data_IF_273123679618
#
_entry.id   IF_273123679618
#
_cell.length_a   1.000
_cell.length_b   1.000
_cell.length_c   1.000
_cell.angle_alpha   90.00
_cell.angle_beta   90.00
_cell.angle_gamma   90.00
#
_symmetry.space_group_name_H-M   'P 1'
#
loop_
_entity.id
_entity.type
_entity.pdbx_description
1 polymer ?
#
# COMPACT_ATOMS: atom_id res chain seq x y z
N UNK A 1 -0.85 16.35 -33.53
CA UNK A 1 -1.77 15.25 -33.56
C UNK A 1 -2.22 15.95 -32.30
N UNK A 2 -3.09 16.28 -31.91
CA UNK A 2 -3.85 16.88 -30.43
C UNK A 2 -4.17 15.39 -29.33
N UNK A 3 -4.16 14.79 -28.54
CA UNK A 3 -4.64 13.80 -28.08
C UNK A 3 -5.65 14.27 -27.32
N UNK A 4 -6.30 15.33 -27.12
CA UNK A 4 -7.78 16.04 -26.30
C UNK A 4 -8.17 16.55 -27.92
N UNK A 5 -9.48 16.83 -27.70
CA UNK A 5 -10.71 17.52 -28.81
C UNK A 5 -9.87 18.79 -28.72
N UNK A 6 -9.81 19.63 -29.40
CA UNK A 6 -9.68 20.65 -30.08
C UNK A 6 -10.29 22.00 -29.88
N UNK A 7 -11.99 21.00 -30.41
CA UNK A 7 -13.14 21.51 -30.05
C UNK A 7 -13.61 21.82 -28.59
N UNK A 8 -14.63 21.97 -27.94
CA UNK A 8 -15.31 22.12 -26.23
C UNK A 8 -15.74 21.14 -26.86
N UNK A 9 -16.20 20.03 -25.73
CA UNK A 9 -16.71 18.79 -25.65
C UNK A 9 -17.61 18.59 -24.27
N UNK A 10 -18.65 17.75 -24.12
CA UNK A 10 -19.88 17.89 -22.96
C UNK A 10 -19.22 16.53 -22.26
N UNK A 11 -19.62 16.52 -21.47
CA UNK A 11 -19.04 15.19 -20.52
C UNK A 11 -20.38 14.41 -20.06
N UNK A 12 -21.16 15.58 -19.59
CA UNK A 12 -22.54 15.06 -19.00
C UNK A 12 -23.40 16.40 -19.06
N UNK A 13 -24.53 16.55 -18.69
CA UNK A 13 -25.80 17.38 -18.72
C UNK A 13 -25.30 18.91 -18.22
N UNK A 14 -24.83 18.56 -16.75
CA UNK A 14 -24.41 19.67 -16.15
C UNK A 14 -22.71 19.95 -16.27
N UNK A 15 -21.73 19.06 -17.15
CA UNK A 15 -20.09 19.72 -17.43
C UNK A 15 -20.46 19.92 -19.27
N UNK A 16 -20.52 21.28 -19.70
CA UNK A 16 -20.59 21.18 -20.83
C UNK A 16 -19.38 21.94 -21.17
N UNK A 17 -18.88 22.13 -22.11
CA UNK A 17 -17.57 23.00 -22.93
C UNK A 17 -16.81 23.21 -22.33
N UNK A 18 -15.88 21.48 -22.03
CA UNK A 18 -14.48 21.30 -21.58
C UNK A 18 -13.91 21.32 -22.42
N UNK A 19 -12.40 22.04 -22.21
CA UNK A 19 -11.39 22.31 -23.56
C UNK A 19 -10.32 21.55 -22.74
N UNK A 20 -9.28 21.51 -23.70
CA UNK A 20 -8.01 20.65 -23.31
C UNK A 20 -7.90 21.12 -22.43
N UNK A 21 -7.89 22.13 -22.14
CA UNK A 21 -6.73 22.96 -21.00
C UNK A 21 -7.42 22.65 -19.35
N UNK A 22 -8.95 22.30 -19.50
CA UNK A 22 -9.46 21.72 -18.58
C UNK A 22 -9.13 20.49 -18.36
N UNK A 23 -8.83 19.50 -19.04
CA UNK A 23 -8.49 18.23 -19.10
C UNK A 23 -6.78 18.28 -18.39
N UNK A 24 -5.96 18.90 -18.86
CA UNK A 24 -4.64 19.39 -18.90
C UNK A 24 -4.35 19.30 -17.26
N UNK A 25 -5.16 20.36 -16.16
CA UNK A 25 -5.08 20.96 -15.11
C UNK A 25 -4.83 19.48 -13.84
N UNK A 26 -6.03 18.54 -14.27
CA UNK A 26 -6.12 17.36 -13.64
C UNK A 26 -5.33 16.52 -13.97
N UNK A 27 -4.57 16.12 -15.03
CA UNK A 27 -3.53 15.56 -15.14
C UNK A 27 -2.14 16.29 -14.81
N UNK A 28 -1.73 17.50 -14.54
CA UNK A 28 -0.78 17.80 -14.17
C UNK A 28 -1.19 18.10 -12.23
N UNK A 29 -1.85 17.95 -11.91
CA UNK A 29 -2.19 18.07 -10.50
C UNK A 29 -1.86 16.48 -10.02
N UNK A 30 -2.37 15.66 -10.60
CA UNK A 30 -2.11 14.04 -10.79
C UNK A 30 -0.14 14.05 -10.68
N UNK A 31 0.49 14.30 -11.52
CA UNK A 31 1.56 14.59 -11.13
C UNK A 31 2.66 15.05 -9.91
N UNK A 32 2.22 16.06 -10.32
CA UNK A 32 2.65 16.85 -8.80
C UNK A 32 2.13 16.25 -7.48
N UNK A 33 1.22 15.63 -7.44
CA UNK A 33 1.03 14.88 -6.22
C UNK A 33 1.62 13.78 -6.39
N UNK A 34 1.90 12.85 -6.83
CA UNK A 34 2.33 12.19 -7.40
C UNK A 34 4.05 12.64 -6.75
N UNK A 35 4.49 13.56 -7.34
CA UNK A 35 6.12 13.69 -7.05
C UNK A 35 5.97 14.46 -5.07
N UNK A 36 4.86 14.80 -4.55
CA UNK A 36 4.91 15.73 -3.61
C UNK A 36 4.76 14.11 -2.40
N UNK A 37 3.50 13.54 -2.68
CA UNK A 37 4.05 12.36 -2.17
C UNK A 37 5.55 11.19 -2.07
N UNK A 38 5.90 11.08 -2.98
CA UNK A 38 7.37 10.76 -2.80
C UNK A 38 8.23 11.46 -2.41
N UNK A 39 8.26 12.93 -2.36
CA UNK A 39 9.49 13.96 -1.11
C UNK A 39 8.92 13.41 0.22
N UNK A 40 7.63 13.37 0.57
CA UNK A 40 6.77 13.13 2.07
C UNK A 40 7.26 11.69 2.23
N UNK A 41 7.13 10.84 1.42
CA UNK A 41 7.70 9.59 1.47
C UNK A 41 9.58 9.40 1.97
N UNK A 42 10.28 10.02 1.22
CA UNK A 42 11.44 10.09 1.62
C UNK A 42 12.17 10.77 3.11
N UNK A 43 11.45 11.48 2.79
CA UNK A 43 11.52 12.39 4.34
C UNK A 43 11.31 11.59 5.53
N UNK A 44 10.23 10.70 5.35
CA UNK A 44 9.89 9.90 6.16
C UNK A 44 10.62 8.14 6.38
N UNK A 45 11.00 7.90 5.49
CA UNK A 45 11.55 6.78 5.58
C UNK A 45 12.83 6.58 5.18
N UNK A 46 13.66 7.77 4.69
CA UNK A 46 15.51 7.85 4.45
C UNK A 46 16.40 8.39 5.84
N UNK A 47 16.90 7.60 5.96
CA UNK A 47 17.74 8.06 7.26
C UNK A 47 19.01 9.02 6.94
N UNK A 48 18.71 9.72 5.95
CA UNK A 48 18.93 11.39 5.47
C UNK A 48 18.66 12.08 6.44
N UNK A 49 17.39 11.68 6.93
CA UNK A 49 16.91 13.07 7.97
C UNK A 49 15.96 12.66 8.90
N UNK A 50 15.92 13.81 9.74
CA UNK A 50 15.14 13.66 11.20
C UNK A 50 14.30 12.59 11.60
N UNK A 51 13.47 12.19 11.11
CA UNK A 51 12.54 11.19 11.81
C UNK A 51 13.27 9.66 11.70
N UNK A 52 13.82 9.11 10.69
CA UNK A 52 14.46 8.00 11.20
C UNK A 52 15.47 8.08 11.82
N UNK A 53 16.25 9.01 11.78
CA UNK A 53 17.35 9.20 13.08
C UNK A 53 16.68 9.38 14.60
N UNK A 54 15.63 9.98 14.76
CA UNK A 54 15.31 9.82 15.90
C UNK A 54 14.41 8.31 16.17
N UNK A 55 14.27 7.50 15.56
CA UNK A 55 13.81 5.73 15.31
C UNK A 55 15.11 5.46 16.15
N UNK A 56 16.33 5.51 15.37
CA UNK A 56 17.54 4.90 15.48
C UNK A 56 17.95 5.04 16.82
N UNK A 57 18.36 6.47 17.36
CA UNK A 57 18.59 7.30 18.56
C UNK A 57 17.97 6.51 19.47
N UNK A 58 15.90 6.19 19.45
CA UNK A 58 15.47 5.46 20.72
C UNK A 58 15.75 4.05 20.53
N UNK A 59 16.79 3.35 19.82
CA UNK A 59 16.99 2.15 19.79
C UNK A 59 18.40 1.94 20.41
N UNK A 60 18.85 3.04 21.36
CA UNK A 60 20.06 2.82 22.20
C UNK A 60 19.32 2.42 24.07
N UNK A 61 18.09 2.66 23.74
CA UNK A 61 17.30 2.14 25.14
C UNK A 61 16.04 0.66 25.07
N UNK A 62 15.60 0.68 23.92
CA UNK A 62 14.86 -0.02 23.97
C UNK A 62 13.81 -0.71 22.14
N UNK A 63 14.34 -1.89 22.45
CA UNK A 63 13.29 -1.88 21.43
C UNK A 63 11.62 -1.80 21.15
N UNK A 64 10.73 -1.55 22.81
CA UNK A 64 9.68 -0.99 22.54
C UNK A 64 9.94 0.23 21.87
N UNK A 65 10.80 1.71 22.36
CA UNK A 65 10.23 3.05 22.40
C UNK A 65 10.42 2.93 20.56
N UNK A 66 11.57 2.35 20.03
CA UNK A 66 11.74 1.79 18.68
C UNK A 66 10.47 1.84 17.71
N UNK A 67 9.70 0.60 18.49
CA UNK A 67 8.42 0.57 17.72
C UNK A 67 7.46 1.42 17.77
N UNK A 68 7.58 1.93 18.66
CA UNK A 68 6.34 3.14 19.23
C UNK A 68 6.93 4.51 18.70
N UNK A 69 7.83 5.06 18.47
CA UNK A 69 8.35 6.26 17.34
C UNK A 69 8.16 5.43 16.09
N UNK A 70 8.23 4.17 15.36
CA UNK A 70 8.15 3.70 14.05
C UNK A 70 6.57 4.10 13.89
N UNK A 71 5.64 3.39 14.72
CA UNK A 71 4.43 3.49 14.33
C UNK A 71 3.65 4.73 14.10
N UNK A 72 4.60 5.83 15.20
CA UNK A 72 4.04 7.19 15.40
C UNK A 72 4.38 7.56 13.94
N UNK A 73 5.38 7.62 13.44
CA UNK A 73 5.71 7.94 12.21
C UNK A 73 5.22 8.05 10.67
N UNK A 74 4.51 6.47 11.60
CA UNK A 74 3.51 5.98 9.90
C UNK A 74 2.74 6.73 9.93
N UNK A 75 1.99 7.07 10.74
CA UNK A 75 0.83 7.76 11.15
C UNK A 75 0.99 9.16 10.74
N UNK A 76 1.91 9.68 10.99
CA UNK A 76 2.28 10.91 10.84
C UNK A 76 2.63 11.63 8.93
N UNK A 77 2.98 10.55 8.46
CA UNK A 77 3.90 10.11 7.20
C UNK A 77 2.40 10.79 6.48
N UNK A 78 1.12 10.23 6.96
CA UNK A 78 0.01 9.87 6.38
C UNK A 78 -0.58 10.96 5.73
N UNK A 79 -0.54 12.67 6.90
CA UNK A 79 -0.83 13.52 6.49
C UNK A 79 -0.87 14.44 5.47
N UNK A 80 0.00 14.63 4.87
CA UNK A 80 0.33 15.28 3.64
C UNK A 80 0.04 14.92 2.30
N UNK A 81 0.44 13.45 2.03
CA UNK A 81 -0.16 12.24 1.00
C UNK A 81 -1.51 12.55 0.92
N UNK A 82 -2.71 11.94 2.42
CA UNK A 82 -4.07 12.37 2.14
C UNK A 82 -4.21 13.57 1.70
N UNK A 83 -3.42 14.81 2.08
CA UNK A 83 -4.48 16.57 1.62
C UNK A 83 -3.66 16.62 0.65
N UNK A 84 -3.36 16.21 -0.12
CA UNK A 84 -2.45 16.24 -2.01
C UNK A 84 -3.69 15.31 -2.84
N UNK A 85 -3.80 14.49 -2.15
CA UNK A 85 -5.00 13.21 -2.92
C UNK A 85 -6.63 14.25 -2.43
N UNK A 86 -6.98 15.03 -1.13
CA UNK A 86 -7.95 15.61 -1.24
C UNK A 86 -8.06 16.87 -1.97
N UNK A 87 -7.34 17.42 -2.50
CA UNK A 87 -6.94 18.82 -3.06
C UNK A 87 -7.09 18.19 -4.80
N UNK A 88 -6.26 17.24 -4.68
CA UNK A 88 -6.27 16.21 -6.66
C UNK A 88 -7.72 16.28 -6.46
N UNK A 89 -8.27 15.26 -6.08
CA UNK A 89 -9.90 14.97 -6.38
C UNK A 89 -11.10 16.29 -5.88
N UNK A 90 -11.30 17.10 -5.01
CA UNK A 90 -11.94 18.19 -5.30
C UNK A 90 -11.49 19.36 -6.58
N UNK A 91 -10.11 19.97 -6.68
CA UNK A 91 -9.92 20.27 -8.17
C UNK A 91 -10.18 19.89 -9.51
N UNK A 92 -10.07 18.30 -9.56
CA UNK A 92 -10.15 17.80 -10.97
C UNK A 92 -11.59 17.73 -10.90
N UNK A 93 -12.49 17.20 -10.04
CA UNK A 93 -13.85 16.77 -9.79
C UNK A 93 -14.71 18.10 -10.18
N UNK A 94 -14.16 19.25 -9.92
CA UNK A 94 -15.31 20.31 -10.21
C UNK A 94 -14.90 20.62 -11.40
N UNK A 95 -13.61 20.59 -11.95
CA UNK A 95 -13.22 20.88 -13.06
C UNK A 95 -14.03 20.06 -14.44
N UNK A 96 -13.98 18.47 -14.39
CA UNK A 96 -14.28 17.86 -15.32
C UNK A 96 -15.06 16.35 -14.67
N UNK A 97 -15.67 16.67 -13.57
CA UNK A 97 -16.05 15.76 -12.77
C UNK A 97 -15.41 14.58 -12.49
N UNK A 98 -15.90 13.13 -12.50
CA UNK A 98 -15.31 11.69 -12.34
C UNK A 98 -14.36 11.22 -13.01
N UNK A 99 -14.58 12.01 -14.61
CA UNK A 99 -13.43 11.94 -15.69
C UNK A 99 -12.44 12.44 -15.10
N UNK A 100 -12.19 14.11 -14.46
CA UNK A 100 -10.98 14.95 -14.24
C UNK A 100 -10.41 13.56 -12.98
N UNK A 101 -11.06 13.29 -12.10
CA UNK A 101 -10.37 12.55 -10.95
C UNK A 101 -9.62 11.18 -11.86
N UNK A 102 -10.09 10.30 -12.67
CA UNK A 102 -9.28 9.23 -13.33
C UNK A 102 -8.58 10.15 -14.21
N UNK A 103 -8.17 11.26 -15.01
CA UNK A 103 -7.50 12.11 -15.35
C UNK A 103 -6.54 12.33 -14.23
N UNK A 104 -6.40 12.95 -13.25
CA UNK A 104 -5.78 13.28 -12.25
C UNK A 104 -4.85 11.75 -12.03
N UNK A 105 -5.72 10.23 -11.80
CA UNK A 105 -4.98 9.16 -11.32
C UNK A 105 -4.24 8.95 -12.77
N UNK A 106 -4.43 8.94 -13.88
CA UNK A 106 -3.61 8.63 -15.03
C UNK A 106 -1.97 9.73 -15.41
N UNK A 107 -2.50 11.11 -14.57
CA UNK A 107 -1.21 12.39 -14.22
C UNK A 107 -0.19 11.46 -13.48
N UNK A 108 -1.10 11.12 -12.28
CA UNK A 108 -0.21 10.53 -10.84
C UNK A 108 1.06 9.02 -11.58
N UNK A 109 0.56 8.58 -12.67
CA UNK A 109 0.76 7.38 -13.31
C UNK A 109 1.50 7.52 -14.82
N UNK A 110 1.59 8.83 -15.26
CA UNK A 110 2.20 9.57 -16.38
C UNK A 110 3.74 8.91 -16.85
N UNK A 111 4.16 8.64 -15.48
CA UNK A 111 5.88 8.76 -15.35
C UNK A 111 6.14 7.42 -14.62
N UNK A 112 5.34 6.36 -15.21
CA UNK A 112 5.36 5.26 -14.24
C UNK A 112 5.94 4.46 -14.76
N UNK A 113 6.87 4.69 -16.33
CA UNK A 113 8.39 3.52 -16.70
C UNK A 113 9.41 4.28 -15.88
N UNK A 114 9.05 5.14 -15.07
CA UNK A 114 10.44 5.92 -14.82
C UNK A 114 10.32 5.24 -12.66
N UNK A 115 8.92 5.61 -12.67
CA UNK A 115 8.86 5.06 -11.20
C UNK A 115 8.80 3.77 -10.93
N UNK A 116 8.66 2.70 -11.54
CA UNK A 116 8.67 1.27 -11.51
C UNK A 116 10.47 1.02 -12.02
N UNK A 117 11.44 1.58 -12.71
CA UNK A 117 12.68 1.59 -12.79
C UNK A 117 13.59 1.88 -11.84
N UNK A 118 12.96 2.87 -11.23
CA UNK A 118 13.82 3.50 -9.31
C UNK A 118 13.17 2.23 -8.33
N UNK A 119 11.36 1.70 -8.77
CA UNK A 119 10.93 0.74 -7.65
C UNK A 119 12.01 -0.55 -8.04
N UNK A 120 12.28 -1.45 -8.97
CA UNK A 120 12.75 -2.05 -9.04
C UNK A 120 14.14 -2.32 -9.49
N UNK A 121 14.80 -1.07 -9.26
CA UNK A 121 16.68 -0.92 -9.06
C UNK A 121 16.33 -1.01 -7.52
N UNK A 122 15.51 -1.13 -6.38
CA UNK A 122 16.02 -2.08 -4.90
C UNK A 122 15.99 -3.11 -4.95
N UNK A 123 15.31 -4.24 -5.37
CA UNK A 123 15.04 -5.94 -5.18
C UNK A 123 16.88 -6.41 -6.16
N UNK A 124 16.51 -5.56 -6.98
CA UNK A 124 18.01 -5.75 -7.78
C UNK A 124 19.01 -5.35 -6.83
N UNK A 125 19.56 -4.44 -6.15
CA UNK A 125 20.29 -3.72 -5.30
C UNK A 125 20.75 -4.61 -4.37
N UNK A 126 19.41 -5.41 -3.44
CA UNK A 126 19.31 -6.38 -2.38
C UNK A 126 19.87 -7.69 -2.97
N UNK A 127 19.74 -7.87 -4.18
CA UNK A 127 20.15 -9.38 -4.44
C UNK A 127 21.60 -9.41 -4.96
N UNK A 128 22.14 -8.54 -5.05
CA UNK A 128 23.23 -8.20 -5.49
C UNK A 128 24.38 -8.30 -4.43
N UNK A 129 24.02 -7.28 -3.16
CA UNK A 129 24.18 -7.83 -1.80
C UNK A 129 24.22 -9.32 -1.21
N UNK A 130 23.31 -9.83 -1.07
CA UNK A 130 23.16 -11.13 -0.93
C UNK A 130 24.51 -11.95 -1.64
N UNK A 131 24.41 -11.94 -2.94
CA UNK A 131 25.02 -12.77 -4.26
C UNK A 131 26.81 -12.39 -3.53
N UNK A 132 27.46 -11.19 -3.36
CA UNK A 132 28.35 -11.09 -2.83
C UNK A 132 28.90 -11.44 -1.33
N UNK A 133 28.03 -11.78 -0.16
CA UNK A 133 28.05 -12.12 0.74
C UNK A 133 27.94 -13.90 0.49
N UNK A 134 27.25 -14.14 0.11
CA UNK A 134 27.04 -16.13 -0.13
C UNK A 134 28.32 -16.33 -0.80
N UNK A 135 29.17 -15.37 -1.74
CA UNK A 135 30.06 -15.37 -2.75
C UNK A 135 31.63 -15.46 -2.11
N UNK A 136 31.51 -14.78 -1.07
CA UNK A 136 32.70 -14.57 -0.05
C UNK A 136 33.64 -13.20 -0.45
N UNK A 137 32.49 -12.14 -1.39
CA UNK A 137 33.34 -11.27 -1.86
C UNK A 137 34.34 -9.92 -0.92
N UNK A 138 35.12 -9.69 -1.37
CA UNK A 138 35.76 -8.66 -0.31
C UNK A 138 34.64 -7.31 0.13
N UNK A 139 34.98 -7.09 1.51
CA UNK A 139 34.14 -5.92 2.04
C UNK A 139 33.75 -4.74 1.38
N UNK A 140 34.71 -4.77 0.75
CA UNK A 140 34.23 -2.91 -0.61
C UNK A 140 33.19 -3.49 -1.23
N UNK A 141 32.90 -4.90 -1.54
CA UNK A 141 32.21 -4.51 -2.89
C UNK A 141 30.41 -4.66 -1.99
N UNK A 142 30.61 -5.50 -0.44
CA UNK A 142 29.27 -5.57 0.08
C UNK A 142 28.99 -4.03 0.92
N UNK A 143 30.09 -3.10 1.17
CA UNK A 143 29.67 -1.52 1.52
C UNK A 143 29.20 -0.73 0.49
N UNK A 144 29.77 -1.01 -1.14
CA UNK A 144 28.91 -0.66 -2.39
C UNK A 144 27.36 -1.11 -2.04
N UNK A 145 26.93 -2.42 -2.16
CA UNK A 145 25.73 -3.00 -2.30
C UNK A 145 24.67 -2.24 -0.98
N UNK A 146 25.36 -2.29 0.34
CA UNK A 146 24.48 -1.96 1.44
C UNK A 146 24.55 -0.42 0.85
N UNK A 147 25.12 0.01 0.32
CA UNK A 147 24.36 1.74 0.23
C UNK A 147 23.37 1.76 -1.22
N UNK A 148 23.83 1.02 -1.86
CA UNK A 148 22.61 0.71 -3.22
C UNK A 148 21.19 0.25 -2.81
N UNK A 149 21.46 -0.54 -1.81
CA UNK A 149 19.80 -1.31 -1.52
C UNK A 149 19.14 -0.41 -0.01
N UNK A 150 20.15 0.77 0.62
CA UNK A 150 19.08 1.71 1.38
C UNK A 150 18.70 2.54 0.61
N UNK A 151 19.43 3.26 -0.46
CA UNK A 151 18.47 3.83 -1.26
C UNK A 151 17.64 3.36 -1.89
N UNK A 152 17.71 1.60 -2.40
CA UNK A 152 16.43 0.97 -2.86
C UNK A 152 14.97 0.89 -2.13
N UNK A 153 15.75 0.63 -0.41
CA UNK A 153 14.86 0.54 0.68
C UNK A 153 13.59 2.20 0.07
N UNK A 154 14.24 3.19 -0.26
CA UNK A 154 13.82 4.45 -0.21
C UNK A 154 13.08 4.85 -1.52
N UNK A 155 13.34 3.71 -2.49
CA UNK A 155 12.47 4.21 -4.03
C UNK A 155 12.18 3.09 -3.91
N UNK A 156 11.70 2.25 -3.02
CA UNK A 156 10.72 0.84 -2.63
C UNK A 156 9.13 1.81 -2.42
N UNK A 157 9.53 2.30 -1.12
CA UNK A 157 8.72 3.12 -0.26
C UNK A 157 7.91 4.29 -1.23
N UNK A 158 9.08 4.98 -2.09
CA UNK A 158 8.53 6.04 -3.06
C UNK A 158 7.15 5.41 -3.98
N UNK A 159 7.59 4.30 -4.43
CA UNK A 159 7.25 3.57 -5.52
C UNK A 159 5.43 3.12 -4.88
N UNK A 160 5.61 2.65 -3.33
CA UNK A 160 4.46 2.04 -3.11
C UNK A 160 3.70 3.34 -2.49
N UNK A 161 4.35 4.81 -2.30
CA UNK A 161 3.24 5.59 -2.51
C UNK A 161 2.77 6.29 -3.48
N UNK A 162 3.66 6.14 -4.77
CA UNK A 162 3.14 6.53 -6.08
C UNK A 162 1.64 4.93 -6.36
N UNK A 163 1.75 4.11 -5.81
CA UNK A 163 0.76 3.11 -5.84
C UNK A 163 -0.51 2.95 -5.33
N UNK A 164 -0.16 3.11 -4.18
CA UNK A 164 -1.01 3.70 -3.36
C UNK A 164 -2.10 4.84 -3.45
N UNK A 165 -1.24 5.80 -3.73
CA UNK A 165 -2.09 7.53 -4.33
C UNK A 165 -2.68 7.39 -5.56
N UNK A 166 -2.13 7.08 -6.63
CA UNK A 166 -2.92 6.41 -8.00
C UNK A 166 -4.13 5.25 -7.45
N UNK A 167 -3.97 4.38 -6.77
CA UNK A 167 -4.72 3.70 -6.31
C UNK A 167 -6.15 4.53 -5.73
N UNK A 168 -6.40 5.42 -4.68
CA UNK A 168 -6.84 6.68 -4.73
C UNK A 168 -7.72 6.92 -5.16
N UNK A 169 -7.32 8.14 -6.17
CA UNK A 169 -7.75 8.03 -7.47
C UNK A 169 -8.49 7.28 -8.61
N UNK A 170 -7.96 6.30 -8.63
CA UNK A 170 -8.34 5.28 -9.67
C UNK A 170 -9.69 4.31 -9.18
N UNK A 171 -9.93 4.24 -7.78
CA UNK A 171 -10.54 3.85 -7.38
C UNK A 171 -11.96 4.42 -6.84
N UNK A 172 -11.82 5.71 -6.61
CA UNK A 172 -12.82 6.75 -6.76
C UNK A 172 -13.65 6.66 -8.38
N UNK A 173 -12.32 6.83 -9.24
CA UNK A 173 -13.39 7.03 -10.72
C UNK A 173 -14.18 5.96 -10.88
N UNK A 174 -13.22 4.37 -10.47
CA UNK A 174 -13.93 3.39 -10.58
C UNK A 174 -15.48 3.24 -9.89
N UNK A 175 -15.53 3.85 -8.51
CA UNK A 175 -16.69 4.09 -7.90
C UNK A 175 -17.79 4.87 -8.71
N UNK A 176 -17.08 5.78 -9.03
CA UNK A 176 -18.21 6.91 -9.72
C UNK A 176 -18.68 5.82 -10.48
N UNK A 177 -18.00 5.48 -12.17
CA UNK A 177 -18.62 4.21 -12.86
C UNK A 177 -19.60 3.36 -12.38
N UNK A 178 -18.99 2.87 -11.28
CA UNK A 178 -19.70 1.60 -10.66
C UNK A 178 -21.49 2.17 -10.38
N UNK A 179 -21.75 3.65 -9.37
CA UNK A 179 -22.88 4.26 -9.16
C UNK A 179 -23.57 3.86 -10.38
N UNK A 180 -23.02 5.06 -11.66
CA UNK A 180 -23.53 4.83 -13.09
C UNK A 180 -24.31 3.48 -13.16
N UNK A 181 -23.56 2.50 -13.49
CA UNK A 181 -23.46 0.85 -14.11
C UNK A 181 -24.69 0.51 -12.98
N UNK A 182 -24.52 0.42 -11.97
CA UNK A 182 -25.71 0.09 -11.05
C UNK A 182 -27.02 0.96 -10.38
N UNK A 183 -26.60 1.89 -11.36
CA UNK A 183 -28.25 2.98 -11.22
C UNK A 183 -28.39 3.45 -10.15
N UNK A 184 -27.27 3.58 -9.31
CA UNK A 184 -27.31 4.62 -8.09
C UNK A 184 -27.37 5.93 -8.11
N UNK A 185 -28.36 6.41 -8.28
CA UNK A 185 -28.77 8.11 -8.30
C UNK A 185 -28.30 8.87 -7.05
N UNK A 186 -27.73 9.15 -5.45
CA UNK A 186 -27.20 9.31 -5.24
C UNK A 186 -26.73 8.70 -3.94
N UNK A 187 -25.97 8.47 -3.29
CA UNK A 187 -24.77 8.10 -2.43
C UNK A 187 -25.17 8.67 -1.33
N UNK A 188 -26.40 8.61 -0.22
CA UNK A 188 -26.60 9.39 0.46
C UNK A 188 -25.96 8.45 2.20
N UNK A 189 -24.75 9.02 2.63
CA UNK A 189 -24.39 8.51 3.62
C UNK A 189 -25.23 8.26 5.23
N UNK A 190 -26.32 8.95 5.31
CA UNK A 190 -27.47 8.96 5.80
C UNK A 190 -28.43 7.60 5.86
N UNK A 191 -28.55 6.90 4.42
CA UNK A 191 -29.09 5.75 4.51
C UNK A 191 -28.45 5.11 5.06
N UNK A 192 -29.19 4.11 6.14
CA UNK A 192 -29.07 2.85 6.59
C UNK A 192 -27.88 1.59 6.51
N UNK A 193 -28.26 1.74 4.86
CA UNK A 193 -27.34 0.42 4.17
C UNK A 193 -26.14 1.35 3.63
N UNK A 194 -26.05 2.26 3.46
CA UNK A 194 -24.98 3.10 2.78
C UNK A 194 -24.30 3.24 4.08
N UNK A 195 -24.47 3.40 5.34
CA UNK A 195 -23.70 3.87 6.14
C UNK A 195 -23.42 2.48 6.97
N UNK A 196 -24.20 1.63 6.93
CA UNK A 196 -23.74 -0.15 7.20
C UNK A 196 -22.59 -0.44 6.01
N UNK A 197 -22.68 -0.28 5.01
CA UNK A 197 -21.25 -0.67 4.06
C UNK A 197 -20.43 0.28 4.74
N UNK A 198 -20.33 1.42 4.85
CA UNK A 198 -19.13 2.19 5.25
C UNK A 198 -18.56 1.70 5.98
N UNK A 199 -18.89 1.26 7.29
CA UNK A 199 -17.82 0.47 8.53
C UNK A 199 -17.93 -0.50 8.19
N UNK A 200 -18.22 -1.26 7.33
CA UNK A 200 -17.78 -2.95 7.38
C UNK A 200 -16.83 -2.40 5.87
N UNK A 201 -17.18 -1.58 5.19
CA UNK A 201 -16.24 -1.00 3.97
C UNK A 201 -14.54 -1.00 4.55
N UNK A 202 -14.87 0.09 5.51
CA UNK A 202 -13.91 0.43 6.60
C UNK A 202 -13.28 -0.61 7.39
N UNK A 203 -13.73 -1.15 7.84
CA UNK A 203 -12.83 -2.62 8.36
C UNK A 203 -12.26 -3.19 7.67
N UNK A 204 -12.91 -3.82 6.32
CA UNK A 204 -11.84 -4.50 5.60
C UNK A 204 -10.11 -4.57 5.30
N UNK A 205 -9.97 -3.20 5.40
CA UNK A 205 -8.36 -3.12 5.62
C UNK A 205 -7.93 -3.72 6.65
N UNK A 206 -8.73 -3.92 7.44
CA UNK A 206 -7.83 -4.10 9.00
C UNK A 206 -8.19 -5.45 8.90
N UNK A 207 -9.49 -6.19 8.74
CA UNK A 207 -9.25 -8.04 8.60
C UNK A 207 -8.62 -8.69 7.48
N UNK A 208 -8.21 -7.66 6.34
CA UNK A 208 -7.39 -8.14 5.34
C UNK A 208 -5.71 -8.18 6.23
N UNK A 209 -5.25 -6.94 6.44
CA UNK A 209 -3.94 -6.69 7.49
C UNK A 209 -3.73 -7.72 8.46
N UNK A 210 -5.28 -7.85 9.02
CA UNK A 210 -4.64 -9.49 10.61
C UNK A 210 -4.60 -10.15 9.91
N UNK A 211 -5.32 -10.84 8.93
CA UNK A 211 -4.52 -11.79 8.03
C UNK A 211 -3.44 -12.22 7.42
N UNK A 212 -2.95 -11.12 6.84
CA UNK A 212 -1.45 -11.25 6.04
C UNK A 212 -0.36 -11.01 7.28
N UNK A 213 -1.08 -10.40 7.93
CA UNK A 213 0.49 -10.29 9.09
C UNK A 213 0.25 -11.55 9.99
N UNK A 214 -0.74 -11.90 10.40
CA UNK A 214 -0.78 -13.31 11.01
C UNK A 214 -0.19 -14.28 10.16
N UNK A 215 -0.60 -14.47 9.16
CA UNK A 215 -0.11 -15.87 7.85
C UNK A 215 1.86 -15.67 7.84
N UNK A 216 2.51 -14.65 7.81
CA UNK A 216 3.66 -13.89 8.08
C UNK A 216 4.28 -14.29 9.11
N UNK A 217 3.99 -14.00 10.37
CA UNK A 217 4.11 -14.11 11.71
C UNK A 217 4.15 -16.17 11.71
N UNK A 218 3.28 -16.36 11.23
CA UNK A 218 3.50 -18.43 11.14
C UNK A 218 4.34 -19.05 10.78
N UNK A 219 4.16 -18.48 9.47
CA UNK A 219 5.74 -18.57 8.70
C UNK A 219 7.15 -18.71 8.85
N UNK A 220 7.21 -17.56 9.92
CA UNK A 220 8.53 -17.20 10.22
C UNK A 220 8.88 -17.66 11.39
N UNK A 221 7.17 -18.08 12.04
CA UNK A 221 7.76 -18.80 13.37
C UNK A 221 8.51 -20.18 13.15
N UNK A 222 8.29 -21.04 12.12
CA UNK A 222 8.38 -22.01 11.52
C UNK A 222 9.33 -22.24 11.06
N UNK A 223 10.25 -20.68 10.15
CA UNK A 223 11.13 -20.92 9.67
C UNK A 223 12.02 -20.79 10.40
N UNK A 224 12.06 -20.01 11.78
CA UNK A 224 12.68 -19.56 12.72
C UNK A 224 12.90 -21.52 13.50
N UNK A 225 12.27 -22.19 13.19
CA UNK A 225 12.63 -23.34 14.21
C UNK A 225 13.43 -24.40 13.45
N UNK A 226 13.00 -24.11 12.19
CA UNK A 226 13.80 -24.85 11.14
C UNK A 226 15.11 -24.38 11.37
N UNK A 227 15.67 -23.04 11.32
CA UNK A 227 16.87 -22.67 11.48
C UNK A 227 17.38 -22.84 12.58
N UNK A 228 16.70 -23.32 13.47
CA UNK A 228 17.31 -23.14 15.03
C UNK A 228 17.28 -24.72 15.06
N UNK A 229 16.73 -25.57 14.53
CA UNK A 229 17.08 -27.22 14.18
C UNK A 229 18.14 -27.61 13.17
N UNK A 230 18.87 -26.70 12.01
CA UNK A 230 19.71 -26.51 11.51
C UNK A 230 20.93 -26.28 11.97
N UNK A 231 21.14 -24.79 12.40
CA UNK A 231 22.01 -24.30 13.39
C UNK A 231 23.39 -24.99 13.75
N UNK A 232 22.84 -25.84 14.79
CA UNK A 232 23.90 -26.17 15.82
C UNK A 232 24.72 -27.45 14.94
N UNK A 233 23.81 -28.03 13.90
CA UNK A 233 24.67 -29.10 13.14
C UNK A 233 25.35 -28.28 11.82
N UNK A 234 25.03 -27.65 11.22
CA UNK A 234 25.96 -26.94 10.45
C UNK A 234 27.32 -26.02 10.76
N UNK A 235 27.26 -25.50 12.29
CA UNK A 235 28.05 -24.53 13.12
C UNK A 235 29.02 -26.21 13.45
N UNK A 236 28.57 -27.67 13.72
CA UNK A 236 29.70 -28.56 14.04
C UNK A 236 29.90 -29.09 12.28
N UNK A 237 29.78 -28.58 11.21
CA UNK A 237 29.65 -29.11 9.74
C UNK A 237 29.33 -30.55 9.94
N UNK A 238 28.50 -30.84 10.70
CA UNK A 238 27.50 -32.08 9.94
C UNK A 238 27.11 -32.22 8.90
N UNK A 239 26.45 -30.90 8.28
CA UNK A 239 25.89 -30.88 7.25
C UNK A 239 26.07 -29.47 6.56
N UNK A 240 25.58 -29.07 5.53
CA UNK A 240 25.46 -28.33 4.72
C UNK A 240 23.88 -27.51 5.10
N UNK A 241 23.26 -26.28 4.97
CA UNK A 241 22.36 -25.59 4.74
C UNK A 241 21.48 -26.11 4.32
N UNK A 242 19.92 -26.80 4.84
CA UNK A 242 19.11 -27.51 3.66
C UNK A 242 18.10 -26.17 3.49
N UNK A 243 18.39 -25.44 2.09
CA UNK A 243 17.94 -24.57 1.89
C UNK A 243 16.25 -24.84 0.98
N UNK A 244 16.36 -26.22 0.84
CA UNK A 244 15.26 -26.47 0.24
C UNK A 244 13.82 -26.37 0.88
N UNK A 245 14.24 -26.87 2.22
CA UNK A 245 13.32 -27.02 3.38
C UNK A 245 13.16 -25.70 4.11
N UNK A 246 13.84 -24.63 4.33
CA UNK A 246 13.27 -23.56 4.07
C UNK A 246 12.14 -22.73 3.01
N UNK A 247 12.90 -23.02 1.83
CA UNK A 247 11.99 -22.81 0.57
C UNK A 247 10.63 -23.34 0.71
N UNK A 248 10.73 -24.51 1.07
CA UNK A 248 9.55 -25.56 1.13
C UNK A 248 8.50 -24.63 2.01
N UNK A 249 8.70 -24.47 3.48
CA UNK A 249 8.04 -23.57 4.29
C UNK A 249 7.09 -22.41 4.11
N UNK A 250 7.81 -21.59 3.53
CA UNK A 250 7.89 -19.98 3.18
C UNK A 250 6.25 -20.66 1.59
N UNK A 251 6.91 -21.01 0.83
CA UNK A 251 6.42 -21.61 -0.35
C UNK A 251 4.86 -22.44 -0.04
N UNK A 252 5.06 -23.21 0.81
CA UNK A 252 3.64 -23.91 1.33
C UNK A 252 2.80 -23.37 2.03
N UNK A 253 3.23 -22.20 2.99
CA UNK A 253 2.88 -20.70 3.76
C UNK A 253 1.96 -20.16 2.65
N UNK A 254 2.83 -19.47 2.04
CA UNK A 254 2.08 -18.70 1.14
C UNK A 254 0.72 -19.39 -0.13
N UNK A 255 1.19 -20.60 -0.06
CA UNK A 255 0.04 -20.65 -1.31
C UNK A 255 -1.40 -21.37 -0.90
N UNK A 256 -1.12 -21.30 0.61
CA UNK A 256 -2.32 -21.73 1.42
C UNK A 256 -2.83 -20.61 2.36
N UNK A 257 -2.07 -19.48 2.46
CA UNK A 257 -2.47 -18.37 3.43
C UNK A 257 -2.79 -16.97 2.20
N UNK A 258 -3.09 -17.31 1.13
CA UNK A 258 -3.20 -16.57 0.33
C UNK A 258 -4.74 -16.71 -0.09
N UNK A 259 -5.11 -17.82 0.06
CA UNK A 259 -6.95 -17.63 -0.26
C UNK A 259 -7.64 -17.01 0.66
N UNK A 260 -7.78 -16.91 1.64
CA UNK A 260 -8.42 -16.14 2.63
C UNK A 260 -8.36 -14.82 2.52
N UNK A 261 -7.10 -14.32 2.54
CA UNK A 261 -7.34 -12.78 1.83
C UNK A 261 -7.46 -12.13 0.62
N UNK A 262 -7.66 -13.28 -0.50
CA UNK A 262 -7.88 -12.47 -1.92
C UNK A 262 -9.69 -13.19 -2.05
N UNK A 263 -10.04 -14.02 -1.08
CA UNK A 263 -11.46 -14.57 -1.20
C UNK A 263 -12.32 -13.24 -0.26
N UNK A 264 -11.76 -12.70 0.67
CA UNK A 264 -12.54 -11.23 1.73
C UNK A 264 -12.41 -10.25 0.57
N UNK A 265 -11.33 -10.19 -0.11
CA UNK A 265 -11.75 -9.15 -1.29
C UNK A 265 -12.23 -9.32 -2.29
N UNK A 266 -12.47 -10.52 -2.98
CA UNK A 266 -13.50 -10.77 -4.16
C UNK A 266 -14.97 -10.72 -3.47
N UNK A 267 -15.47 -11.30 -2.86
CA UNK A 267 -16.45 -11.75 -1.89
C UNK A 267 -17.02 -10.54 -1.41
N UNK A 268 -16.25 -9.59 -0.43
CA UNK A 268 -17.23 -8.39 0.18
C UNK A 268 -18.07 -7.81 -0.86
N UNK A 269 -17.32 -7.47 -1.76
CA UNK A 269 -18.34 -6.44 -2.75
C UNK A 269 -19.51 -6.89 -2.97
N UNK A 270 -18.98 -8.78 -3.70
CA UNK A 270 -20.48 -9.37 -4.22
C UNK A 270 -21.33 -9.59 -3.36
N UNK A 271 -20.82 -10.16 -1.86
CA UNK A 271 -22.22 -10.48 -0.93
C UNK A 271 -22.75 -9.11 -0.51
N UNK A 272 -21.80 -7.72 -0.38
CA UNK A 272 -22.66 -6.55 0.17
C UNK A 272 -23.84 -6.18 -1.58
N UNK A 273 -23.72 -6.34 -2.25
CA UNK A 273 -24.41 -5.79 -3.62
C UNK A 273 -25.87 -6.98 -3.65
N UNK A 274 -25.36 -8.35 -3.58
CA UNK A 274 -26.27 -9.56 -4.20
C UNK A 274 -27.28 -9.94 -3.44
N UNK A 275 -26.79 -9.32 -1.29
CA UNK A 275 -27.80 -9.81 -0.23
C UNK A 275 -28.19 -8.11 0.63
N UNK A 276 -27.50 -7.25 0.27
CA UNK A 276 -27.76 -6.23 0.41
C UNK A 276 -27.88 -4.57 -0.31
N UNK A 277 -28.12 -5.17 -1.09
CA UNK A 277 -28.32 -4.03 -2.58
C UNK A 277 -26.87 -3.32 -3.06
N UNK A 278 -27.34 -2.05 -4.16
CA UNK A 278 -26.65 -1.31 -4.62
C UNK A 278 -25.89 0.01 -3.52
N UNK A 279 -26.76 0.22 -2.26
CA UNK A 279 -26.47 1.39 -1.60
C UNK A 279 -24.78 0.83 -0.71
N UNK A 280 -25.56 -0.70 -0.06
CA UNK A 280 -24.56 -1.20 0.73
C UNK A 280 -23.21 -1.12 -0.08
N UNK A 281 -23.31 -1.62 -0.93
CA UNK A 281 -22.02 -1.93 -1.83
C UNK A 281 -21.48 -0.37 -1.79
N UNK A 282 -21.59 0.80 -2.21
CA UNK A 282 -21.22 2.35 -2.55
C UNK A 282 -21.13 2.51 -1.14
N UNK A 283 -21.28 1.83 -0.17
CA UNK A 283 -20.96 2.42 0.87
C UNK A 283 -19.53 1.58 1.39
N UNK A 284 -19.71 0.08 1.40
CA UNK A 284 -17.98 -0.51 0.83
C UNK A 284 -17.14 -0.30 0.13
N UNK A 285 -17.55 0.38 -1.09
CA UNK A 285 -16.05 0.79 -1.48
C UNK A 285 -16.07 2.27 -1.67
N UNK A 286 -16.82 2.94 -0.76
CA UNK A 286 -15.94 4.09 0.11
C UNK A 286 -15.53 4.23 1.38
N UNK A 287 -16.04 3.18 2.41
CA UNK A 287 -15.62 3.09 3.41
C UNK A 287 -14.14 1.86 2.84
N UNK A 288 -14.06 1.00 2.43
CA UNK A 288 -12.70 0.68 1.98
C UNK A 288 -11.38 1.29 1.55
N UNK A 289 -12.07 2.49 0.73
CA UNK A 289 -11.05 3.58 0.41
C UNK A 289 -10.53 4.22 1.02
N UNK A 290 -11.07 4.61 1.94
CA UNK A 290 -10.84 5.68 3.10
C UNK A 290 -10.06 5.43 4.29
N UNK A 291 -10.28 3.85 4.14
CA UNK A 291 -9.98 3.67 5.31
C UNK A 291 -8.35 2.80 4.93
N UNK A 292 -8.05 2.20 3.80
CA UNK A 292 -7.72 1.09 3.13
C UNK A 292 -6.45 2.42 2.70
N UNK A 293 -6.40 3.43 2.22
CA UNK A 293 -5.37 4.31 1.68
C UNK A 293 -4.37 5.06 2.95
N UNK A 294 -5.17 5.16 4.50
CA UNK A 294 -4.42 5.53 5.54
C UNK A 294 -3.46 4.56 6.42
N UNK A 295 -4.28 3.56 6.42
CA UNK A 295 -3.56 1.93 6.81
C UNK A 295 -2.14 1.78 5.44
N UNK A 296 -2.44 1.98 4.57
CA UNK A 296 -1.48 1.12 3.36
C UNK A 296 -0.43 2.35 3.58
N UNK A 297 -0.57 3.77 3.88
CA UNK A 297 0.28 4.35 4.06
C UNK A 297 1.36 4.27 4.87
N UNK A 298 0.33 4.58 6.02
CA UNK A 298 1.44 4.27 7.42
C UNK A 298 2.01 3.23 7.69
N UNK A 299 1.03 1.69 7.11
CA UNK A 299 2.34 0.51 7.23
C UNK A 299 3.28 0.55 6.45
N UNK A 300 3.61 0.85 5.09
CA UNK A 300 4.52 1.15 4.27
C UNK A 300 5.65 1.41 4.46
N UNK A 301 5.01 3.09 5.16
CA UNK A 301 6.32 3.90 5.78
C UNK A 301 6.91 3.84 7.31
N UNK A 302 6.04 3.20 7.60
CA UNK A 302 7.12 2.66 9.12
C UNK A 302 7.41 1.56 9.16
N UNK A 303 7.38 0.36 8.60
CA UNK A 303 8.51 -0.41 7.52
C UNK A 303 9.56 -0.24 7.28
N UNK A 304 9.24 0.85 6.19
CA UNK A 304 10.67 1.40 6.08
C UNK A 304 11.31 2.49 6.53
N UNK A 305 11.10 3.19 7.36
CA UNK A 305 11.61 3.48 8.26
C UNK A 305 12.36 2.55 8.92
N UNK A 306 11.56 1.64 9.73
CA UNK A 306 12.36 0.54 10.87
C UNK A 306 13.57 0.38 9.93
N UNK A 307 13.43 0.10 8.64
CA UNK A 307 14.79 -0.77 7.91
C UNK A 307 15.83 0.45 7.77
N UNK A 308 15.42 1.21 7.79
CA UNK A 308 16.42 2.33 7.18
C UNK A 308 17.16 3.39 8.58
N UNK A 309 16.29 2.71 9.65
CA UNK A 309 16.65 2.79 10.62
C UNK A 309 18.19 1.98 11.21
N UNK A 310 17.56 0.74 11.16
CA UNK A 310 18.87 -0.27 11.19
C UNK A 310 19.83 -0.25 10.58
N UNK A 311 19.94 -0.03 9.16
CA UNK A 311 20.62 0.74 8.18
C UNK A 311 21.71 1.33 8.59
N UNK A 312 21.09 3.00 8.97
CA UNK A 312 21.58 3.51 9.66
C UNK A 312 23.12 3.29 10.57
N UNK A 313 22.24 2.46 11.82
CA UNK A 313 23.42 1.88 12.79
C UNK A 313 24.08 1.02 11.98
N UNK A 314 23.76 -0.14 11.40
CA UNK A 314 24.59 -0.48 10.67
C UNK A 314 25.69 0.25 9.87
N UNK A 315 25.70 1.35 8.91
CA UNK A 315 26.34 2.43 8.49
C UNK A 315 27.49 3.40 9.65
N UNK A 316 27.38 2.96 10.75
CA UNK A 316 27.86 3.60 11.94
C UNK A 316 27.07 5.20 11.99
N UNK A 317 25.81 5.42 12.15
CA UNK A 317 25.44 6.88 12.27
C UNK A 317 25.08 6.58 13.49
N UNK A 318 25.14 6.04 14.42
CA UNK A 318 24.98 6.32 16.11
C UNK A 318 26.51 6.14 16.79
N UNK A 319 27.50 6.35 15.70
CA UNK A 319 28.90 6.45 16.32
C UNK A 319 29.47 5.21 16.66
N UNK A 320 30.55 4.91 17.00
CA UNK A 320 32.00 3.52 17.46
C UNK A 320 30.91 2.34 18.17
N UNK A 321 30.21 2.89 19.20
CA UNK A 321 29.57 2.11 20.06
C UNK A 321 28.47 1.27 19.88
N UNK A 322 27.83 1.78 18.79
CA UNK A 322 26.46 1.07 18.49
C UNK A 322 26.92 0.19 16.97
N UNK A 323 27.69 -0.19 16.73
CA UNK A 323 28.05 -1.00 15.62
C UNK A 323 27.04 -2.04 15.27
N UNK A 324 27.34 -3.15 14.53
CA UNK A 324 26.60 -4.76 14.18
C UNK A 324 26.75 -5.06 14.80
N UNK A 325 25.81 -5.46 15.54
CA UNK A 325 25.58 -6.87 16.91
C UNK A 325 25.60 -6.18 18.14
N UNK A 326 26.07 -4.70 18.44
CA UNK A 326 25.04 -3.90 19.60
C UNK A 326 23.73 -4.39 20.01
N UNK A 327 23.75 -4.08 21.31
CA UNK A 327 22.37 -4.06 21.97
C UNK A 327 20.96 -3.17 20.86
N UNK A 328 21.63 -1.86 20.67
CA UNK A 328 20.88 -1.03 19.63
C UNK A 328 20.85 -1.50 18.32
N UNK A 329 21.79 -2.06 17.75
CA UNK A 329 21.47 -2.82 16.35
C UNK A 329 20.29 -4.20 16.62
N UNK A 330 20.50 -4.92 17.62
CA UNK A 330 19.59 -5.87 18.06
C UNK A 330 18.07 -5.23 17.81
N UNK A 331 18.19 -4.19 18.23
CA UNK A 331 16.54 -3.58 19.01
C UNK A 331 15.97 -3.13 17.71
N UNK A 332 17.33 -2.34 16.94
CA UNK A 332 16.51 -2.03 15.52
C UNK A 332 16.15 -3.04 14.67
N UNK A 333 17.04 -4.60 14.70
CA UNK A 333 16.49 -5.73 13.88
C UNK A 333 14.99 -5.86 14.47
N UNK A 334 15.25 -5.83 15.86
CA UNK A 334 13.39 -6.54 15.95
C UNK A 334 12.37 -5.48 15.50
N UNK A 335 13.02 -4.14 15.13
CA UNK A 335 12.31 -3.10 14.72
C UNK A 335 11.68 -3.73 13.02
N UNK A 336 12.60 -3.87 12.54
CA UNK A 336 12.62 -4.31 11.02
C UNK A 336 12.06 -5.09 10.75
N UNK A 337 11.60 -6.51 11.23
CA UNK A 337 11.39 -7.87 11.56
C UNK A 337 9.80 -7.54 11.70
N UNK A 338 9.15 -6.42 12.93
CA UNK A 338 8.07 -6.22 12.69
C UNK A 338 7.42 -5.37 11.69
N UNK A 339 8.32 -4.51 10.98
CA UNK A 339 7.96 -3.75 9.56
C UNK A 339 7.91 -4.79 8.42
N UNK A 340 8.64 -5.86 8.32
CA UNK A 340 8.72 -6.55 6.94
C UNK A 340 7.12 -6.94 6.63
N UNK A 341 6.30 -7.45 7.40
CA UNK A 341 5.18 -8.07 6.77
C UNK A 341 4.14 -6.55 7.07
N UNK A 342 4.53 -5.59 7.23
CA UNK A 342 3.77 -4.02 7.47
C UNK A 342 4.08 -3.64 6.10
N UNK A 343 5.52 -3.63 5.77
CA UNK A 343 5.47 -2.74 4.59
C UNK A 343 5.50 -3.60 3.29
N UNK A 344 5.94 -5.28 3.48
CA UNK A 344 6.60 -6.26 1.74
C UNK A 344 4.85 -6.85 1.57
N UNK A 345 4.01 -7.26 2.51
CA UNK A 345 2.31 -7.99 2.64
C UNK A 345 1.31 -7.42 2.55
N UNK A 346 1.56 -7.04 3.75
CA UNK A 346 -0.11 -5.94 4.09
C UNK A 346 -0.26 -4.67 3.12
N UNK A 347 0.58 -3.75 3.67
CA UNK A 347 0.64 -2.63 3.12
C UNK A 347 0.31 -2.11 1.79
N UNK A 348 1.61 -2.95 1.25
CA UNK A 348 1.36 -2.95 -0.09
C UNK A 348 -0.24 -3.45 -0.72
N UNK A 349 -0.44 -4.20 -0.26
CA UNK A 349 -1.45 -5.15 -0.40
C UNK A 349 -2.69 -4.62 -0.21
N UNK A 350 -3.00 -3.43 0.35
CA UNK A 350 -4.35 -3.03 0.28
C UNK A 350 -4.55 -2.12 -0.48
N UNK A 351 -3.85 -1.54 -1.36
CA UNK A 351 -3.52 -0.69 -2.57
C UNK A 351 -4.87 -1.96 -4.05
N UNK A 352 -4.09 -3.13 -3.68
CA UNK A 352 -5.09 -3.56 -4.58
C UNK A 352 -5.72 -4.02 -3.86
N UNK A 353 -6.95 -3.93 -2.43
CA UNK A 353 -7.85 -4.26 -2.08
C UNK A 353 -8.96 -3.26 -2.39
N UNK A 354 -8.23 -2.25 -2.30
CA UNK A 354 -9.30 -0.70 -2.58
C UNK A 354 -9.72 -1.17 -3.99
N UNK A 355 -8.49 -1.23 -5.33
CA UNK A 355 -8.79 -1.52 -6.51
C UNK A 355 -9.55 -2.46 -7.12
N UNK A 356 -9.11 -3.36 -6.83
CA UNK A 356 -9.90 -4.48 -6.83
C UNK A 356 -11.00 -4.98 -6.51
N UNK A 357 -11.64 -4.19 -5.25
CA UNK A 357 -13.00 -3.89 -5.36
C UNK A 357 -14.07 -2.98 -5.73
N UNK A 358 -13.16 -2.08 -5.99
CA UNK A 358 -13.87 -0.67 -7.18
C UNK A 358 -14.07 -1.60 -8.35
N UNK A 359 -13.47 -2.17 -9.04
CA UNK A 359 -13.30 -3.12 -10.64
C UNK A 359 -14.53 -4.01 -10.25
N UNK A 360 -14.02 -4.79 -9.48
CA UNK A 360 -15.37 -5.87 -8.90
C UNK A 360 -16.52 -5.34 -8.62
N UNK A 361 -17.13 -4.53 -7.85
CA UNK A 361 -18.27 -3.80 -8.00
C UNK A 361 -18.71 -2.81 -9.46
N UNK A 362 -18.04 -2.75 -10.04
CA UNK A 362 -18.38 -1.98 -11.32
C UNK A 362 -18.60 -3.00 -12.57
N UNK A 363 -17.54 -4.33 -12.53
CA UNK A 363 -17.97 -5.07 -13.67
C UNK A 363 -19.25 -6.30 -13.29
N UNK A 364 -19.50 -6.45 -11.93
CA UNK A 364 -21.00 -7.13 -11.41
C UNK A 364 -21.97 -5.73 -11.07
N UNK A 365 -21.94 -4.35 -11.36
CA UNK A 365 -22.79 -3.57 -11.09
C UNK A 365 -24.13 -3.66 -11.89
N UNK A 366 -24.46 -4.23 -12.90
CA UNK A 366 -25.68 -4.39 -13.28
C UNK A 366 -26.47 -5.42 -12.77
N UNK A 367 -25.89 -6.85 -12.74
CA UNK A 367 -25.89 -8.16 -11.45
C UNK A 367 -26.69 -7.59 -10.09
N UNK A 368 -25.62 -6.58 -9.46
CA UNK A 368 -26.36 -6.00 -8.14
C UNK A 368 -27.45 -5.11 -8.17
N UNK A 369 -27.05 -4.32 -9.78
CA UNK A 369 -28.83 -3.70 -9.55
C UNK A 369 -29.94 -4.17 -9.81
N UNK A 370 -29.76 -5.99 -10.49
CA UNK A 370 -30.94 -6.31 -10.22
C UNK A 370 -31.44 -7.23 -9.02
N UNK A 371 -30.60 -7.45 -8.32
CA UNK A 371 -30.72 -8.09 -7.63
C UNK A 371 -31.23 -6.91 -6.04
N UNK A 372 -31.10 -5.62 -6.35
CA UNK A 372 -31.39 -4.53 -5.21
C UNK A 372 -33.40 -4.25 -5.59
N UNK A 373 -33.25 -3.60 -4.43
CA UNK A 373 -34.83 -2.87 -4.74
C UNK A 373 -34.87 -1.60 -5.46
N UNK A 374 -35.51 -1.56 -6.21
CA UNK A 374 -35.66 0.00 -7.23
C UNK A 374 -35.77 0.90 -6.80
N UNK A 375 -36.80 1.11 -5.72
CA UNK A 375 -36.94 2.38 -4.76
C UNK A 375 -36.09 2.47 -4.05
N UNK A 376 -35.43 1.49 -3.35
CA UNK A 376 -35.08 1.86 -1.88
C UNK A 376 -33.51 1.49 -2.44
N UNK A 377 -33.03 0.72 -3.43
CA UNK A 377 -31.23 0.45 -3.44
C UNK A 377 -30.99 -0.48 -2.36
N UNK A 378 -31.56 -0.72 -1.20
CA UNK A 378 -31.95 -1.68 -0.36
C UNK A 378 -31.80 -3.10 -0.92
N UNK A 379 -32.12 -4.45 -0.37
CA UNK A 379 -31.69 -5.33 -0.03
C UNK A 379 -33.13 -5.85 -1.13
N UNK A 380 -33.19 -6.74 -2.26
CA UNK A 380 -33.90 -7.25 -2.94
C UNK A 380 -35.62 -8.03 -1.92
N UNK A 381 -35.13 -8.28 -0.85
CA UNK A 381 -36.01 -9.20 -0.40
C UNK A 381 -36.81 -8.31 0.72
N UNK A 382 -36.38 -7.00 0.95
CA UNK A 382 -37.10 -5.78 1.67
C UNK A 382 -38.10 -5.50 0.86
N UNK A 383 -39.34 -5.74 1.03
CA UNK A 383 -40.70 -4.75 0.43
C UNK A 383 -40.82 -3.89 1.36
N UNK A 384 -40.87 -2.98 0.74
CA UNK A 384 -41.43 -1.71 1.46
C UNK A 384 -41.94 -0.92 -0.51
#
# INVERSE_FOLDING_TARGET
KYCLPAQPFALAEDVQDIRWITCAVPCLLGAWSGLIIGFVTEYYTSHSYRPVREISETQKVSAATGIIYGLALGYLSNIIPTLCLGVTVLVSHTLCGSYGVALGALGMLSTMTMGLTIDVYGPISDNAGGIAEMSGLGPEVRKRTDALDAAGNTTAAIGKGFAIGSAALVSLALFGAYCVRAKVQMVNILDPWTFTGLLYGAMVPYWFSAMTMKSVGLAANDMVKECMQQFPKILAGEMKPDYKRCISISTEASLREMIPPGALVILSPLVAGVVFGKNCTAGVLSGSLVSGIQLAISMSNTGGAWDNAKKYIEAGGLGPEHKKGSQAHKNAVTGDTVGDPLKDTSGPSLNIVVKLSAIMSLVFGSVIAEWSNPATGGPFWLKH
#
